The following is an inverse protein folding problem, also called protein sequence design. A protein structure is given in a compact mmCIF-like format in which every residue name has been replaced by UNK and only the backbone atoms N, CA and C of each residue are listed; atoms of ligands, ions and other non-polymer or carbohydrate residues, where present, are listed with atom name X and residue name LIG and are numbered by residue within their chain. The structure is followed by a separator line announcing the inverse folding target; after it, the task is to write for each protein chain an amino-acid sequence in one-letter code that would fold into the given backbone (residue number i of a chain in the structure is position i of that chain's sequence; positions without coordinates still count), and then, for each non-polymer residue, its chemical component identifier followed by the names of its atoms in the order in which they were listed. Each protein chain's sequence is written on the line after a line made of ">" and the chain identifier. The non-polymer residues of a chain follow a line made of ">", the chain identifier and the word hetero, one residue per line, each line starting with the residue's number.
data_IF_877513910667
#
_entry.id   IF_877513910667
#
_cell.length_a   1.000
_cell.length_b   1.000
_cell.length_c   1.000
_cell.angle_alpha   90.00
_cell.angle_beta   90.00
_cell.angle_gamma   90.00
#
_symmetry.space_group_name_H-M   'P 1'
#
loop_
_entity.id
_entity.type
_entity.pdbx_description
1 polymer ?
#
# COMPACT_ATOMS: atom_id res chain seq x y z
N UNK A 1 52.86 -16.32 6.78
CA UNK A 1 51.69 -15.88 6.39
C UNK A 1 50.99 -14.15 7.29
N UNK A 2 51.71 -13.19 6.90
CA UNK A 2 51.04 -12.03 7.46
C UNK A 2 50.35 -11.65 7.28
N UNK A 3 49.06 -11.74 8.36
CA UNK A 3 47.74 -11.20 7.60
C UNK A 3 47.41 -9.42 8.13
N UNK A 4 46.95 -8.55 7.23
CA UNK A 4 46.83 -7.17 7.58
C UNK A 4 44.86 -7.39 7.54
N UNK A 5 44.96 -6.28 8.50
CA UNK A 5 43.37 -5.94 9.36
C UNK A 5 43.52 -4.83 8.56
N UNK A 6 42.38 -4.74 8.18
CA UNK A 6 41.90 -3.02 7.49
C UNK A 6 40.80 -2.96 8.57
N UNK A 7 40.97 -1.88 9.21
CA UNK A 7 39.85 -1.37 10.00
C UNK A 7 39.01 0.04 9.17
N UNK A 8 38.51 0.25 8.96
CA UNK A 8 37.19 0.99 7.96
C UNK A 8 36.98 1.06 6.55
N UNK A 9 36.75 -0.21 6.37
CA UNK A 9 35.50 -0.50 4.94
C UNK A 9 34.58 -0.55 5.87
N UNK A 10 33.91 0.96 5.24
CA UNK A 10 32.54 1.04 5.23
C UNK A 10 31.77 1.24 4.09
N UNK A 11 31.12 -0.60 3.87
CA UNK A 11 30.41 -0.74 3.27
C UNK A 11 28.83 0.13 3.06
N UNK A 12 29.04 1.02 2.66
CA UNK A 12 27.76 2.29 1.78
C UNK A 12 27.22 1.36 0.46
N UNK A 13 26.30 0.52 0.56
CA UNK A 13 25.94 0.14 -1.01
C UNK A 13 24.58 1.16 -0.47
N UNK A 14 24.07 1.62 -1.73
CA UNK A 14 22.96 2.00 -2.12
C UNK A 14 22.38 1.20 -2.46
N UNK A 15 21.56 0.31 -1.60
CA UNK A 15 20.87 -0.45 -2.86
C UNK A 15 19.55 0.09 -2.90
N UNK A 16 19.59 0.95 -4.06
CA UNK A 16 18.33 1.04 -4.70
C UNK A 16 17.34 -0.37 -4.72
N UNK A 17 16.07 -0.47 -3.77
CA UNK A 17 15.35 -1.77 -4.49
C UNK A 17 15.20 -0.94 -5.72
N UNK A 18 15.48 -1.59 -6.38
CA UNK A 18 14.89 -1.18 -8.40
C UNK A 18 13.58 -2.17 -8.71
N UNK A 19 12.70 -1.36 -7.93
CA UNK A 19 11.08 -2.07 -7.73
C UNK A 19 10.21 -1.13 -6.92
N UNK A 20 10.74 -0.03 -6.30
CA UNK A 20 10.23 0.96 -5.36
C UNK A 20 10.30 2.52 -6.34
N UNK A 21 10.81 2.95 -7.76
CA UNK A 21 10.98 3.60 -8.18
C UNK A 21 10.00 3.31 -9.68
N UNK A 22 9.31 2.33 -9.54
CA UNK A 22 8.05 1.92 -10.37
C UNK A 22 7.30 0.83 -9.40
N UNK A 23 6.91 1.07 -8.42
CA UNK A 23 5.75 0.51 -7.37
C UNK A 23 5.13 -0.02 -7.92
N UNK A 24 4.64 -1.87 -7.71
CA UNK A 24 4.27 -2.71 -8.39
C UNK A 24 3.13 -2.18 -8.66
N UNK A 25 2.54 -2.45 -10.40
CA UNK A 25 0.59 -2.65 -10.11
C UNK A 25 -0.12 -2.78 -9.24
N UNK A 26 -0.72 -2.57 -8.35
CA UNK A 26 -1.60 -2.68 -7.55
C UNK A 26 -3.34 -2.81 -8.07
N UNK A 27 -3.52 -3.68 -8.26
CA UNK A 27 -4.85 -4.62 -9.18
C UNK A 27 -5.84 -5.17 -7.75
N UNK A 28 -7.02 -4.02 -8.02
CA UNK A 28 -8.40 -4.91 -7.25
C UNK A 28 -8.51 -5.61 -7.73
N UNK A 29 -9.31 -6.68 -7.25
CA UNK A 29 -9.30 -7.75 -7.55
C UNK A 29 -10.90 -8.00 -6.98
N UNK A 30 -11.52 -8.10 -5.59
CA UNK A 30 -12.46 -7.94 -5.28
C UNK A 30 -12.83 -7.68 -3.88
N UNK A 31 -14.53 -7.29 -3.61
CA UNK A 31 -14.51 -6.42 -2.17
C UNK A 31 -14.74 -7.54 -1.48
N UNK A 32 -14.31 -7.67 0.08
CA UNK A 32 -14.65 -8.93 0.81
C UNK A 32 -15.50 -8.22 1.80
N UNK A 33 -15.38 -6.71 2.04
CA UNK A 33 -16.62 -6.20 2.72
C UNK A 33 -16.69 -4.79 2.57
N UNK A 34 -17.72 -4.18 3.09
CA UNK A 34 -17.92 -2.88 2.92
C UNK A 34 -18.68 -2.18 4.53
N UNK A 35 -18.22 -1.45 5.15
CA UNK A 35 -19.09 -1.29 6.60
C UNK A 35 -19.01 0.10 6.53
N UNK A 36 -20.36 0.55 7.40
CA UNK A 36 -20.47 2.04 7.41
C UNK A 36 -20.51 2.23 9.02
N UNK A 37 -19.86 2.74 9.40
CA UNK A 37 -20.64 3.05 11.00
C UNK A 37 -21.24 4.47 11.06
N UNK A 38 -22.82 4.10 11.47
CA UNK A 38 -23.40 4.97 11.12
C UNK A 38 -23.65 6.61 12.59
N UNK A 39 -23.13 5.73 13.42
CA UNK A 39 -22.63 6.73 14.76
C UNK A 39 -21.33 7.90 14.17
N UNK A 40 -20.56 7.30 13.25
CA UNK A 40 -19.27 8.22 13.03
C UNK A 40 -19.00 8.66 11.77
N UNK A 41 -19.41 8.15 11.22
CA UNK A 41 -19.69 8.85 9.09
C UNK A 41 -18.37 7.71 8.59
N UNK A 42 -17.65 7.04 9.53
CA UNK A 42 -16.35 6.36 9.38
C UNK A 42 -16.97 5.17 8.64
N UNK A 43 -16.09 4.37 7.34
CA UNK A 43 -16.67 3.44 6.52
C UNK A 43 -15.01 2.82 6.37
N UNK A 44 -14.98 1.16 6.79
CA UNK A 44 -14.00 0.51 6.36
C UNK A 44 -14.47 -0.36 5.20
N UNK A 45 -13.48 -0.46 4.17
CA UNK A 45 -13.54 -1.34 2.92
C UNK A 45 -12.20 -2.29 3.03
N UNK A 46 -12.88 -3.65 3.46
CA UNK A 46 -11.98 -4.73 3.17
C UNK A 46 -12.16 -5.15 1.67
N UNK A 47 -10.74 -4.84 1.00
CA UNK A 47 -10.53 -5.64 -0.56
C UNK A 47 -9.39 -6.81 -0.64
N UNK A 48 -9.26 -7.36 -1.31
CA UNK A 48 -8.22 -8.49 -2.15
C UNK A 48 -8.23 -7.52 -3.26
N UNK A 49 -6.70 -7.81 -3.11
CA UNK A 49 -5.61 -7.27 -4.00
C UNK A 49 -4.44 -7.69 -4.54
N UNK A 50 -4.24 -7.38 -5.76
CA UNK A 50 -3.10 -8.25 -6.39
C UNK A 50 -2.08 -6.84 -6.36
N UNK A 51 -0.49 -7.31 -5.52
CA UNK A 51 0.64 -6.93 -5.83
C UNK A 51 2.12 -7.65 -6.44
N UNK A 52 1.89 -7.05 -7.63
CA UNK A 52 3.25 -7.55 -8.17
C UNK A 52 4.42 -7.15 -7.54
N UNK A 53 5.66 -8.27 -8.02
CA UNK A 53 6.99 -8.10 -7.27
C UNK A 53 7.63 -8.16 -8.72
N UNK A 54 8.25 -7.01 -8.63
CA UNK A 54 9.27 -6.98 -10.28
C UNK A 54 10.66 -7.26 -9.74
N UNK A 55 10.84 -6.97 -8.26
CA UNK A 55 12.08 -7.29 -7.73
C UNK A 55 12.63 -8.17 -8.39
N UNK A 56 14.21 -8.98 -8.19
CA UNK A 56 14.56 -9.97 -8.62
C UNK A 56 14.82 -10.74 -6.87
N UNK A 57 14.11 -10.44 -6.40
CA UNK A 57 13.93 -10.80 -4.84
C UNK A 57 12.77 -10.73 -3.92
N UNK A 58 12.10 -11.88 -2.60
CA UNK A 58 11.68 -11.61 -1.97
C UNK A 58 11.69 -10.51 -1.36
N UNK A 59 10.56 -10.26 -1.12
CA UNK A 59 10.60 -9.02 0.30
C UNK A 59 9.70 -9.28 1.63
N UNK A 60 10.47 -9.05 2.28
CA UNK A 60 9.50 -8.97 3.76
C UNK A 60 9.40 -7.21 3.96
N UNK A 61 8.16 -6.52 3.53
CA UNK A 61 7.73 -5.05 4.43
C UNK A 61 6.97 -4.87 5.65
N UNK A 62 6.34 -6.57 6.40
CA UNK A 62 5.22 -6.06 7.64
C UNK A 62 4.45 -5.72 7.37
N UNK A 63 4.01 -4.41 8.03
CA UNK A 63 2.89 -4.07 8.10
C UNK A 63 3.34 -2.72 7.29
N UNK A 64 2.38 -2.61 6.54
CA UNK A 64 2.15 -0.77 5.88
C UNK A 64 1.08 -0.19 5.87
N UNK A 65 0.78 0.94 6.49
CA UNK A 65 0.10 2.00 6.14
C UNK A 65 0.16 2.69 4.79
N UNK A 66 -0.43 2.80 3.74
CA UNK A 66 -0.73 4.26 2.96
C UNK A 66 -1.89 5.07 2.80
N UNK A 67 -1.08 6.15 2.84
CA UNK A 67 -2.41 7.48 2.59
C UNK A 67 -3.04 7.10 1.41
N UNK A 68 -4.58 6.90 1.52
CA UNK A 68 -5.54 6.89 0.31
C UNK A 68 -6.12 8.23 0.12
N UNK A 69 -5.80 9.05 -1.30
CA UNK A 69 -6.08 9.62 -1.95
C UNK A 69 -7.28 9.68 -3.13
N UNK A 70 -8.42 11.06 -3.24
CA UNK A 70 -9.16 10.33 -4.04
C UNK A 70 -8.47 10.85 -5.66
N UNK A 71 -9.55 11.06 -6.57
CA UNK A 71 -9.00 11.11 -8.07
C UNK A 71 -8.41 12.42 -8.31
N UNK A 72 -8.48 13.74 -7.01
CA UNK A 72 -8.48 14.73 -7.50
C UNK A 72 -7.10 15.43 -6.25
N UNK A 73 -6.63 13.98 -5.81
CA UNK A 73 -5.15 14.24 -5.06
C UNK A 73 -5.02 14.57 -3.61
N UNK A 74 -6.90 14.92 -3.45
CA UNK A 74 -7.13 15.02 -1.32
C UNK A 74 -6.90 13.60 -0.76
N UNK A 75 -6.23 13.85 -0.28
CA UNK A 75 -6.45 12.73 1.32
C UNK A 75 -7.61 12.75 1.37
N UNK A 76 -8.29 11.11 1.68
CA UNK A 76 -9.58 10.58 1.94
C UNK A 76 -9.71 9.46 3.31
N UNK A 77 -8.32 9.18 3.62
CA UNK A 77 -8.51 8.21 4.42
C UNK A 77 -7.23 7.33 4.13
N UNK A 78 -6.73 6.04 5.26
CA UNK A 78 -6.06 5.49 5.04
C UNK A 78 -6.11 3.76 4.78
N UNK A 79 -5.24 3.11 3.90
CA UNK A 79 -5.06 1.68 3.67
C UNK A 79 -3.81 1.15 4.00
N UNK A 80 -4.49 0.37 4.88
CA UNK A 80 -3.07 -0.88 5.78
C UNK A 80 -3.57 -2.39 5.14
N UNK A 81 -1.92 -2.73 5.17
CA UNK A 81 -1.83 -4.08 4.14
C UNK A 81 -0.69 -4.46 5.21
N UNK A 82 -1.30 -5.70 6.10
CA UNK A 82 -0.62 -6.34 7.09
C UNK A 82 0.25 -7.64 6.49
N UNK A 83 1.67 -8.07 7.10
CA UNK A 83 2.36 -9.04 6.73
C UNK A 83 2.69 -9.21 5.65
N UNK A 84 3.40 -7.75 4.88
CA UNK A 84 3.57 -8.23 3.47
C UNK A 84 4.42 -8.92 3.57
N UNK A 85 4.78 -9.94 2.67
CA UNK A 85 5.81 -10.84 2.16
C UNK A 85 5.80 -10.79 0.55
N UNK A 86 6.01 -10.34 -0.32
CA UNK A 86 6.16 -10.46 -1.63
C UNK A 86 7.00 -11.33 -2.52
N UNK A 87 6.56 -12.56 -2.43
CA UNK A 87 6.98 -13.12 -3.81
C UNK A 87 7.45 -12.78 -5.09
N UNK A 88 8.51 -13.37 -5.83
CA UNK A 88 8.28 -12.79 -7.33
C UNK A 88 7.41 -13.00 -8.04
N UNK A 89 6.94 -12.10 -8.91
CA UNK A 89 5.50 -12.22 -9.40
C UNK A 89 4.13 -11.49 -8.78
N UNK A 90 2.96 -12.56 -8.48
CA UNK A 90 1.87 -11.66 -7.84
C UNK A 90 1.59 -12.49 -6.64
N UNK A 91 1.33 -11.50 -6.13
CA UNK A 91 0.95 -11.64 -4.48
C UNK A 91 -0.21 -11.15 -4.17
N UNK A 92 -1.18 -11.86 -3.81
CA UNK A 92 -2.80 -11.13 -3.07
C UNK A 92 -2.24 -11.00 -1.47
N UNK A 93 -3.15 -9.90 -1.51
CA UNK A 93 -3.19 -9.37 -0.10
C UNK A 93 -4.92 -8.40 0.00
N UNK A 94 -4.65 -8.68 1.54
CA UNK A 94 -5.92 -8.46 2.25
C UNK A 94 -5.81 -6.55 1.74
N UNK A 95 -6.23 -5.67 1.64
CA UNK A 95 -6.17 -4.38 2.13
C UNK A 95 -7.24 -3.74 2.62
N UNK A 96 -7.03 -3.28 3.83
CA UNK A 96 -8.07 -2.09 4.82
C UNK A 96 -7.90 -1.45 4.40
N UNK A 97 -8.96 -0.19 3.83
CA UNK A 97 -9.32 1.39 3.68
C UNK A 97 -9.91 1.87 4.50
N UNK A 98 -9.99 2.77 5.24
CA UNK A 98 -10.62 3.26 6.38
C UNK A 98 -10.86 4.72 6.09
N UNK A 99 -11.93 5.56 6.32
CA UNK A 99 -12.24 6.42 5.46
C UNK A 99 -13.17 7.09 6.42
N UNK A 100 -13.42 8.76 6.84
CA UNK A 100 -14.94 9.39 6.83
C UNK A 100 -14.99 10.26 5.71
N UNK A 101 -14.62 10.45 4.67
CA UNK A 101 -15.07 11.28 3.59
C UNK A 101 -16.24 10.55 2.98
N UNK A 102 -17.18 11.27 3.09
CA UNK A 102 -18.76 10.88 2.53
C UNK A 102 -19.12 10.80 0.89
N UNK A 103 -17.85 11.82 0.01
CA UNK A 103 -17.67 11.77 -1.35
C UNK A 103 -17.04 10.30 -2.12
N UNK A 104 -15.95 9.62 -1.34
CA UNK A 104 -15.72 8.51 -1.79
C UNK A 104 -16.52 7.50 -1.16
N UNK A 105 -17.12 8.02 -0.08
CA UNK A 105 -18.51 6.53 0.18
C UNK A 105 -19.53 6.36 -0.89
N UNK A 106 -20.14 7.73 -1.13
CA UNK A 106 -20.94 7.74 -2.23
C UNK A 106 -20.48 7.35 -3.68
N UNK A 107 -19.31 7.57 -4.71
CA UNK A 107 -18.69 7.34 -4.70
C UNK A 107 -18.33 5.42 -5.16
N UNK A 108 -17.88 5.19 -4.41
CA UNK A 108 -17.38 3.71 -4.32
C UNK A 108 -18.95 2.90 -4.38
N UNK A 109 -20.42 3.37 -3.82
CA UNK A 109 -21.54 2.81 -3.30
C UNK A 109 -22.36 3.14 -4.61
N UNK A 110 -21.99 3.80 -5.61
CA UNK A 110 -22.87 4.55 -6.56
C UNK A 110 -22.40 4.12 -8.44
N UNK A 111 -21.39 4.36 -8.72
CA UNK A 111 -20.71 4.46 -9.69
C UNK A 111 -19.32 3.79 -9.83
N UNK A 112 -18.26 3.70 -8.82
CA UNK A 112 -17.04 3.30 -8.45
C UNK A 112 -15.82 4.21 -8.61
N UNK A 113 -14.88 4.25 -8.42
CA UNK A 113 -13.81 5.48 -8.55
C UNK A 113 -12.14 5.02 -8.73
N UNK A 114 -11.61 5.90 -8.72
CA UNK A 114 -10.02 5.94 -8.74
C UNK A 114 -9.76 6.13 -7.61
N UNK A 115 -8.64 5.45 -6.62
CA UNK A 115 -7.96 5.96 -5.58
C UNK A 115 -6.33 5.80 -5.82
N UNK A 116 -6.19 6.74 -5.55
CA UNK A 116 -4.30 6.57 -5.14
C UNK A 116 -3.97 6.33 -3.58
N UNK A 117 -3.15 5.33 -3.38
CA UNK A 117 -2.31 5.02 -2.31
C UNK A 117 -0.87 5.10 -2.80
N UNK A 118 -0.67 6.12 -1.65
CA UNK A 118 0.80 6.68 -1.20
C UNK A 118 1.38 5.76 -0.14
N UNK A 119 2.83 5.96 -0.35
CA UNK A 119 3.42 5.61 0.75
C UNK A 119 3.91 7.28 1.32
N UNK A 120 4.18 7.29 2.65
CA UNK A 120 4.74 8.35 3.36
C UNK A 120 6.23 7.45 4.44
N UNK A 121 6.58 8.58 4.92
CA UNK A 121 7.48 8.12 5.93
C UNK A 121 6.92 8.09 6.85
N UNK A 122 5.43 7.91 7.68
CA UNK A 122 5.10 7.23 8.43
C UNK A 122 4.25 5.72 8.06
N UNK A 123 4.55 5.35 7.02
CA UNK A 123 4.08 3.93 6.08
C UNK A 123 4.83 2.72 7.39
N UNK A 124 5.41 2.82 7.67
CA UNK A 124 6.22 1.57 8.75
C UNK A 124 7.28 2.26 9.80
N UNK A 125 6.58 1.47 10.98
CA UNK A 125 7.53 1.72 11.96
C UNK A 125 9.20 1.38 11.83
N UNK A 126 9.56 0.80 11.09
CA UNK A 126 10.65 0.33 10.70
C UNK A 126 11.15 1.52 9.43
N UNK A 127 12.20 2.31 9.66
CA UNK A 127 12.35 2.88 9.07
C UNK A 127 13.02 2.35 7.18
N UNK A 128 13.45 1.53 7.46
CA UNK A 128 13.77 1.13 5.94
C UNK A 128 13.08 0.61 5.19
N UNK A 129 12.30 0.15 5.65
CA UNK A 129 10.30 -0.05 4.83
C UNK A 129 9.89 1.33 4.84
N UNK A 130 9.93 2.42 5.43
CA UNK A 130 9.46 3.42 5.36
C UNK A 130 9.72 4.12 3.81
N UNK A 131 11.27 4.23 4.27
CA UNK A 131 12.48 4.82 3.08
C UNK A 131 11.74 4.21 2.21
N UNK A 132 11.78 2.77 1.98
CA UNK A 132 11.44 1.89 0.73
C UNK A 132 10.16 2.29 0.54
N UNK A 133 8.94 2.63 1.01
CA UNK A 133 7.88 2.83 0.80
C UNK A 133 7.13 3.99 0.23
N UNK A 134 7.75 5.31 0.51
CA UNK A 134 7.69 6.85 0.59
C UNK A 134 7.22 7.55 -0.77
N UNK A 135 7.94 6.56 -1.64
CA UNK A 135 8.07 6.80 -2.87
C UNK A 135 6.68 6.10 -3.83
N UNK A 136 6.13 5.37 -2.96
CA UNK A 136 5.27 4.25 -3.65
C UNK A 136 3.49 5.51 -3.90
N UNK A 137 3.40 5.24 -5.17
CA UNK A 137 2.13 5.86 -5.61
C UNK A 137 1.47 5.15 -6.22
N UNK A 138 0.30 4.20 -6.03
CA UNK A 138 -0.58 3.02 -7.36
C UNK A 138 -1.73 4.01 -7.10
N UNK A 139 -1.99 4.01 -8.19
CA UNK A 139 -3.44 3.80 -8.97
C UNK A 139 -3.87 2.90 -9.21
N UNK A 140 -5.40 2.69 -7.95
CA UNK A 140 -6.32 1.40 -7.89
C UNK A 140 -7.85 2.21 -8.65
N UNK A 141 -8.04 1.18 -9.75
CA UNK A 141 -9.67 1.85 -10.01
C UNK A 141 -10.48 0.52 -9.35
N UNK A 142 -11.28 1.04 -8.33
CA UNK A 142 -12.03 0.17 -7.63
C UNK A 142 -13.63 0.48 -8.52
N UNK A 143 -14.16 -0.78 -8.63
CA UNK A 143 -15.62 -0.69 -9.51
C UNK A 143 -16.75 -0.34 -8.06
N UNK A 144 -18.08 0.09 -8.90
CA UNK A 144 -18.57 -0.20 -7.98
C UNK A 144 -18.92 -0.97 -6.75
N UNK A 145 -19.02 -0.70 -5.45
CA UNK A 145 -19.17 -1.50 -4.32
C UNK A 145 -20.69 -2.19 -4.13
N UNK A 146 -20.70 -3.07 -3.31
CA UNK A 146 -22.01 -3.57 -2.75
C UNK A 146 -22.36 -3.27 -1.22
N UNK A 147 -22.74 -1.83 -1.05
CA UNK A 147 -22.60 -1.95 0.24
C UNK A 147 -23.23 -3.21 1.02
N UNK A 148 -23.09 -3.76 2.47
CA UNK A 148 -23.87 -4.14 3.41
C UNK A 148 -24.89 -4.05 4.11
N UNK A 149 -25.90 -4.75 3.27
CA UNK A 149 -27.39 -4.35 3.98
C UNK A 149 -27.64 -4.33 5.79
#
# INVERSE_FOLDING_TARGET
>A
PKSVRITAIGFKSDITLKGCNSFPKIDYLEQVSLTLDSATGVFTLTSLINVENLSQSDLTLGDVTFQTTDKNGLVVGDTVIKGIRLKLGSNQFTAITTSSNKELYDALTTVGTTITISGTDHSSPNPFVAAAVKNVKAQVVVPKLKSAA
#
